data_IF_935678068909
#
_entry.id   IF_935678068909
#
_cell.length_a   1.000
_cell.length_b   1.000
_cell.length_c   1.000
_cell.angle_alpha   90.00
_cell.angle_beta   90.00
_cell.angle_gamma   90.00
#
_symmetry.space_group_name_H-M   'P 1'
#
loop_
_entity.id
_entity.type
_entity.pdbx_description
1 polymer ?
#
# COMPACT_ATOMS: atom_id res chain seq x y z
N UNK A 1 23.60 -10.66 18.34
CA UNK A 1 23.92 -12.58 18.60
C UNK A 1 23.92 -12.95 16.82
N UNK A 2 24.80 -13.11 16.34
CA UNK A 2 25.06 -13.57 14.81
C UNK A 2 24.49 -15.15 14.45
N UNK A 3 23.88 -15.16 13.84
CA UNK A 3 23.66 -16.56 13.31
C UNK A 3 22.56 -16.67 11.92
N UNK A 4 23.07 -17.34 10.92
CA UNK A 4 22.67 -17.37 9.94
C UNK A 4 21.30 -18.02 9.83
N UNK A 5 20.16 -17.69 10.45
CA UNK A 5 18.91 -17.92 10.84
C UNK A 5 17.99 -17.70 9.74
N UNK A 6 18.33 -16.93 9.03
CA UNK A 6 17.03 -16.29 8.36
C UNK A 6 17.24 -17.12 6.73
N UNK A 7 17.92 -17.85 6.37
CA UNK A 7 18.67 -18.21 4.89
C UNK A 7 16.93 -18.71 4.66
N UNK A 8 16.91 -18.90 3.17
CA UNK A 8 15.65 -18.99 2.58
C UNK A 8 15.63 -20.68 2.13
N UNK A 9 14.98 -21.74 2.75
CA UNK A 9 14.60 -22.83 3.33
C UNK A 9 13.18 -23.03 1.82
N UNK A 10 13.60 -24.23 0.59
CA UNK A 10 12.84 -24.46 -0.22
C UNK A 10 11.72 -25.19 0.43
N UNK A 11 12.00 -26.43 1.56
CA UNK A 11 11.31 -26.84 2.64
C UNK A 11 10.38 -26.40 3.42
N UNK A 12 10.77 -24.64 3.99
CA UNK A 12 9.82 -24.22 4.62
C UNK A 12 9.06 -23.54 3.73
N UNK A 13 9.33 -23.59 2.43
CA UNK A 13 8.07 -22.51 1.76
C UNK A 13 7.01 -23.95 1.08
N UNK A 14 7.53 -24.65 0.95
CA UNK A 14 6.56 -26.13 0.27
C UNK A 14 5.62 -26.25 1.72
N UNK A 15 6.50 -26.56 3.01
CA UNK A 15 5.39 -26.32 3.84
C UNK A 15 4.06 -25.24 3.86
N UNK A 16 5.02 -24.11 3.72
CA UNK A 16 3.88 -22.71 3.99
C UNK A 16 2.60 -22.98 2.76
N UNK A 17 3.17 -23.25 1.67
CA UNK A 17 2.31 -23.49 0.47
C UNK A 17 1.42 -24.93 0.72
N UNK A 18 1.69 -25.72 1.05
CA UNK A 18 0.80 -26.87 1.52
C UNK A 18 -0.16 -26.51 2.80
N UNK A 19 0.48 -26.17 4.05
CA UNK A 19 -0.32 -25.89 5.16
C UNK A 19 -1.12 -24.91 5.32
N UNK A 20 -0.79 -23.51 5.42
CA UNK A 20 -0.64 -22.14 5.66
C UNK A 20 -1.29 -21.17 4.70
N UNK A 21 -0.77 -21.34 3.45
CA UNK A 21 -1.44 -19.98 2.33
C UNK A 21 -2.98 -20.09 2.55
N UNK A 22 -3.44 -18.94 2.11
CA UNK A 22 -5.26 -19.10 2.23
C UNK A 22 -5.99 -19.36 0.74
N UNK A 23 -5.62 -20.40 0.08
CA UNK A 23 -6.15 -20.16 -1.18
C UNK A 23 -7.52 -20.57 -1.19
N UNK A 24 -8.42 -20.58 -0.54
CA UNK A 24 -9.47 -20.43 -0.56
C UNK A 24 -10.20 -18.96 -0.47
N UNK A 25 -9.87 -18.25 0.73
CA UNK A 25 -9.57 -16.83 0.71
C UNK A 25 -9.26 -15.92 -0.91
N UNK A 26 -7.50 -16.36 -0.88
CA UNK A 26 -7.51 -15.80 -2.31
C UNK A 26 -8.49 -16.13 -3.39
N UNK A 27 -9.00 -17.10 -3.77
CA UNK A 27 -9.97 -17.50 -4.78
C UNK A 27 -10.91 -17.36 -4.73
N UNK A 28 -11.77 -16.72 -3.21
CA UNK A 28 -12.94 -15.94 -2.71
C UNK A 28 -12.75 -14.50 -3.71
N UNK A 29 -11.63 -14.02 -2.92
CA UNK A 29 -11.50 -12.20 -2.96
C UNK A 29 -11.18 -12.17 -4.46
N UNK A 30 -10.55 -13.08 -5.15
CA UNK A 30 -10.18 -12.60 -6.42
C UNK A 30 -10.91 -12.93 -7.74
N UNK A 31 -11.85 -13.91 -7.18
CA UNK A 31 -13.21 -14.37 -7.93
C UNK A 31 -14.07 -13.63 -7.43
N UNK A 32 -14.15 -12.61 -6.70
CA UNK A 32 -15.44 -11.95 -6.84
C UNK A 32 -16.87 -12.55 -6.66
N UNK A 33 -16.94 -13.93 -6.38
CA UNK A 33 -18.16 -14.39 -6.30
C UNK A 33 -18.83 -14.97 -4.89
N UNK A 34 -20.04 -13.95 -4.84
CA UNK A 34 -21.00 -14.07 -3.57
C UNK A 34 -22.01 -15.35 -3.78
N UNK A 35 -21.79 -16.00 -5.02
CA UNK A 35 -22.71 -16.99 -5.09
C UNK A 35 -22.35 -18.35 -4.25
N UNK A 36 -21.15 -18.81 -3.75
CA UNK A 36 -20.64 -19.34 -2.32
C UNK A 36 -21.44 -19.88 -1.26
N UNK A 37 -22.81 -18.81 -1.54
CA UNK A 37 -23.27 -18.65 -0.27
C UNK A 37 -24.85 -19.44 -0.80
N UNK A 38 -25.18 -19.79 -2.35
CA UNK A 38 -26.15 -20.26 -2.03
C UNK A 38 -26.43 -20.80 -3.59
N UNK A 39 -25.89 -21.04 -4.54
CA UNK A 39 -25.68 -21.92 -5.96
C UNK A 39 -24.58 -22.15 -6.54
N UNK A 40 -23.99 -23.39 -5.84
CA UNK A 40 -22.63 -23.79 -6.78
C UNK A 40 -23.01 -24.24 -8.37
N UNK A 41 -24.21 -23.51 -8.75
CA UNK A 41 -24.35 -24.26 -10.45
C UNK A 41 -23.91 -22.99 -11.20
N UNK A 42 -23.64 -21.87 -11.22
CA UNK A 42 -22.94 -20.89 -11.62
C UNK A 42 -21.90 -20.82 -11.75
N UNK A 43 -20.43 -21.74 -12.64
CA UNK A 43 -19.27 -21.65 -12.70
C UNK A 43 -18.63 -20.13 -12.20
N UNK A 44 -18.05 -19.59 -11.29
CA UNK A 44 -17.15 -18.53 -11.06
C UNK A 44 -16.15 -18.10 -12.63
N UNK A 45 -16.65 -17.72 -13.72
CA UNK A 45 -15.64 -17.44 -14.61
C UNK A 45 -14.66 -16.57 -14.83
N UNK A 46 -14.73 -15.85 -13.59
CA UNK A 46 -13.51 -14.55 -13.40
C UNK A 46 -12.52 -15.22 -13.18
N UNK A 47 -12.26 -15.90 -11.63
CA UNK A 47 -10.84 -16.77 -11.61
C UNK A 47 -10.41 -17.42 -12.57
N UNK A 48 -10.73 -18.05 -13.31
CA UNK A 48 -9.97 -19.05 -14.46
C UNK A 48 -10.18 -18.20 -15.78
N UNK A 49 -10.32 -16.94 -15.65
CA UNK A 49 -9.98 -15.96 -16.40
C UNK A 49 -8.63 -14.88 -16.02
N UNK A 50 -8.29 -14.88 -15.02
CA UNK A 50 -7.36 -14.12 -13.79
C UNK A 50 -5.83 -14.91 -14.36
N UNK A 51 -5.37 -14.07 -14.84
CA UNK A 51 -3.69 -13.69 -15.10
C UNK A 51 -3.34 -14.14 -13.15
N UNK A 52 -2.36 -14.83 -13.28
CA UNK A 52 -1.09 -15.10 -12.25
C UNK A 52 -0.07 -15.26 -12.97
N UNK A 53 1.21 -14.61 -12.21
CA UNK A 53 2.40 -14.92 -12.33
C UNK A 53 3.18 -15.46 -11.49
N UNK A 54 4.41 -16.44 -11.90
CA UNK A 54 5.05 -17.04 -10.60
C UNK A 54 6.75 -16.65 -11.11
N UNK A 55 7.15 -16.36 -10.25
CA UNK A 55 8.87 -16.11 -10.55
C UNK A 55 9.33 -17.57 -9.77
N UNK A 56 10.12 -18.20 -10.30
CA UNK A 56 11.16 -19.17 -9.92
C UNK A 56 12.51 -19.33 -9.50
N UNK A 57 13.28 -20.28 -9.30
CA UNK A 57 14.25 -20.18 -9.14
C UNK A 57 15.26 -19.55 -10.52
N UNK A 58 16.52 -18.85 -10.13
CA UNK A 58 17.11 -18.23 -10.97
C UNK A 58 16.37 -16.86 -11.86
N UNK A 59 15.16 -16.35 -10.77
CA UNK A 59 14.54 -15.67 -11.59
C UNK A 59 13.79 -15.75 -12.73
N UNK A 60 13.40 -16.66 -13.30
CA UNK A 60 12.44 -17.49 -14.33
C UNK A 60 10.97 -16.89 -14.34
N UNK A 61 10.19 -16.05 -14.73
CA UNK A 61 9.32 -15.43 -14.86
C UNK A 61 8.28 -16.38 -15.74
N UNK A 62 7.19 -17.15 -15.48
CA UNK A 62 6.17 -17.63 -15.70
C UNK A 62 5.02 -16.96 -15.81
N UNK A 63 4.30 -16.69 -16.98
CA UNK A 63 3.12 -15.77 -17.01
C UNK A 63 1.93 -16.41 -17.47
N UNK A 64 0.86 -16.17 -17.65
CA UNK A 64 -0.39 -16.15 -18.57
C UNK A 64 -0.96 -17.61 -17.77
N UNK A 65 -0.84 -17.87 -16.36
CA UNK A 65 -1.18 -18.70 -15.89
C UNK A 65 -2.53 -18.47 -15.36
N UNK A 66 -3.78 -19.53 -14.78
CA UNK A 66 -4.89 -19.02 -14.67
C UNK A 66 -5.77 -20.71 -13.74
N UNK A 67 -6.87 -20.33 -13.16
CA UNK A 67 -6.77 -21.43 -11.79
C UNK A 67 -8.47 -21.33 -12.18
N UNK A 68 -9.03 -22.54 -12.04
CA UNK A 68 -10.61 -22.40 -11.66
C UNK A 68 -10.87 -22.59 -10.44
N UNK A 69 -9.94 -22.93 -9.33
CA UNK A 69 -10.35 -22.84 -8.11
C UNK A 69 -8.95 -23.10 -6.84
N UNK A 70 -9.47 -23.55 -5.79
CA UNK A 70 -8.50 -23.04 -4.75
C UNK A 70 -7.41 -24.69 -4.94
N UNK A 71 -7.74 -25.38 -5.24
CA UNK A 71 -7.04 -26.93 -5.03
C UNK A 71 -6.47 -27.05 -6.32
N UNK A 72 -6.79 -26.31 -7.63
CA UNK A 72 -5.18 -26.30 -8.82
C UNK A 72 -4.67 -25.01 -8.57
N UNK A 73 -4.95 -24.12 -8.04
CA UNK A 73 -4.10 -23.28 -7.83
C UNK A 73 -3.25 -23.51 -6.45
N UNK A 74 -3.34 -24.72 -5.29
CA UNK A 74 -2.70 -25.29 -4.78
C UNK A 74 -1.65 -26.14 -5.31
N UNK A 75 -2.05 -27.16 -6.38
CA UNK A 75 -1.48 -28.09 -6.72
C UNK A 75 -0.13 -27.47 -7.44
N UNK A 76 -0.90 -26.41 -8.05
CA UNK A 76 0.20 -25.81 -9.19
C UNK A 76 1.03 -25.05 -8.55
N UNK A 77 0.92 -24.35 -7.32
CA UNK A 77 1.77 -23.47 -6.09
C UNK A 77 2.91 -24.20 -5.75
N UNK A 78 2.24 -25.93 -5.02
CA UNK A 78 3.60 -26.99 -4.81
C UNK A 78 4.14 -27.52 -5.37
N UNK A 79 3.40 -27.80 -6.59
CA UNK A 79 4.58 -28.07 -8.05
C UNK A 79 5.79 -27.20 -8.77
N UNK A 80 4.98 -25.90 -8.60
CA UNK A 80 6.28 -25.13 -8.94
C UNK A 80 7.06 -24.36 -8.13
N UNK A 81 7.07 -24.19 -6.47
CA UNK A 81 7.25 -23.52 -5.71
C UNK A 81 7.92 -22.14 -6.23
N UNK A 82 6.73 -21.27 -6.26
CA UNK A 82 6.86 -19.98 -6.89
C UNK A 82 7.69 -19.04 -5.88
N UNK A 83 8.79 -18.91 -5.53
CA UNK A 83 10.40 -17.70 -4.93
C UNK A 83 10.66 -16.42 -5.79
N UNK A 84 10.70 -15.40 -4.81
CA UNK A 84 11.97 -13.95 -5.80
C UNK A 84 12.93 -14.80 -4.57
N UNK A 85 14.16 -14.91 -5.75
CA UNK A 85 15.14 -15.01 -4.71
C UNK A 85 15.11 -13.28 -4.67
N UNK A 86 15.86 -12.84 -3.73
CA UNK A 86 16.04 -11.83 -2.71
C UNK A 86 17.71 -11.15 -3.58
N UNK A 87 17.18 -11.19 -5.10
CA UNK A 87 17.95 -10.59 -5.74
C UNK A 87 17.92 -8.73 -5.96
N UNK A 88 18.37 -8.31 -5.00
CA UNK A 88 19.58 -7.20 -4.94
C UNK A 88 20.51 -7.45 -3.54
N UNK A 89 21.38 -7.59 -4.70
CA UNK A 89 22.76 -7.54 -4.09
C UNK A 89 23.62 -6.29 -4.31
N UNK A 90 23.00 -5.22 -4.63
CA UNK A 90 23.64 -4.20 -5.48
C UNK A 90 23.71 -3.07 -3.91
N UNK A 91 22.58 -2.66 -3.37
CA UNK A 91 22.86 -1.22 -2.63
C UNK A 91 23.05 -1.51 -1.09
N UNK A 92 23.59 -0.88 -0.26
CA UNK A 92 24.04 -0.76 0.93
C UNK A 92 22.41 -0.01 1.27
N UNK A 93 21.85 -0.98 2.53
CA UNK A 93 21.07 -0.51 3.63
C UNK A 93 19.62 -1.07 2.76
N UNK A 94 18.94 -2.05 3.02
CA UNK A 94 17.41 -2.36 2.75
C UNK A 94 16.55 -2.66 4.05
N UNK A 95 17.07 -2.16 5.27
CA UNK A 95 16.49 -2.11 6.23
C UNK A 95 15.74 -1.20 6.79
N UNK A 96 14.44 -1.34 7.08
CA UNK A 96 13.45 -0.35 7.92
C UNK A 96 13.76 -0.61 9.06
N UNK A 97 13.75 1.08 9.95
CA UNK A 97 13.46 0.62 11.44
C UNK A 97 11.64 1.92 11.62
N UNK A 98 11.55 1.54 12.80
CA UNK A 98 10.34 2.07 13.53
C UNK A 98 10.52 4.03 13.05
N UNK A 99 11.41 4.68 12.97
CA UNK A 99 10.90 6.00 12.87
C UNK A 99 10.59 6.15 11.06
N UNK A 100 11.55 5.30 10.07
CA UNK A 100 11.24 5.56 8.49
C UNK A 100 9.85 4.80 8.10
N UNK A 101 9.48 3.93 9.16
CA UNK A 101 7.89 3.35 9.13
C UNK A 101 6.99 4.30 9.27
N UNK A 102 7.17 5.23 10.12
CA UNK A 102 6.28 6.72 10.19
C UNK A 102 5.78 7.07 8.72
N UNK A 103 6.38 6.64 7.85
CA UNK A 103 6.70 7.65 6.32
C UNK A 103 5.50 6.55 5.85
N UNK A 104 5.54 5.38 5.62
CA UNK A 104 4.34 4.44 5.55
C UNK A 104 3.14 4.54 6.44
N UNK A 105 2.78 4.97 7.52
CA UNK A 105 1.85 5.55 8.01
C UNK A 105 0.81 6.36 7.85
N UNK A 106 2.26 7.81 7.56
CA UNK A 106 1.42 8.73 6.91
C UNK A 106 0.66 8.59 5.58
N UNK A 107 1.40 7.83 4.61
CA UNK A 107 0.99 7.08 3.37
C UNK A 107 -0.80 6.72 3.40
N UNK A 108 -0.78 5.09 4.16
CA UNK A 108 -1.79 4.80 4.77
C UNK A 108 -2.93 6.23 4.59
N UNK A 109 -2.73 6.89 5.97
CA UNK A 109 -3.47 7.87 6.13
C UNK A 109 -4.13 8.95 5.32
N UNK A 110 -3.27 9.37 4.49
CA UNK A 110 -3.52 10.46 3.38
C UNK A 110 -4.19 9.19 2.05
N UNK A 111 -3.59 8.57 1.70
CA UNK A 111 -4.38 7.50 0.83
C UNK A 111 -5.43 7.08 1.09
N UNK A 112 -5.55 6.58 2.09
CA UNK A 112 -7.27 5.44 2.82
C UNK A 112 -7.94 6.82 2.89
N UNK A 113 -7.94 7.70 3.22
CA UNK A 113 -8.95 9.05 2.94
C UNK A 113 -9.37 9.37 2.05
N UNK A 114 -8.31 9.75 0.80
CA UNK A 114 -8.26 10.53 -0.13
C UNK A 114 -9.86 9.30 -0.96
N UNK A 115 -8.95 8.17 -1.02
CA UNK A 115 -9.80 6.74 -1.39
C UNK A 115 -11.09 6.45 -1.60
N UNK A 116 -11.18 6.57 -0.27
CA UNK A 116 -12.58 6.83 0.77
C UNK A 116 -13.50 7.72 0.93
N UNK A 117 -12.63 9.01 0.91
CA UNK A 117 -13.85 10.30 1.27
C UNK A 117 -14.05 10.82 -0.44
N UNK A 118 -12.90 11.12 -1.14
CA UNK A 118 -13.28 11.87 -2.47
C UNK A 118 -13.13 10.76 -3.55
N UNK A 119 -12.85 9.65 -3.55
CA UNK A 119 -13.63 8.67 -4.71
C UNK A 119 -14.76 7.80 -4.27
N UNK A 120 -15.18 7.57 -3.11
CA UNK A 120 -15.87 6.99 -3.09
C UNK A 120 -15.41 5.17 -2.87
N UNK A 121 -14.89 5.25 -2.54
CA UNK A 121 -14.16 3.77 -2.30
C UNK A 121 -14.40 2.96 -0.99
N UNK A 122 -15.05 1.67 -1.21
CA UNK A 122 -15.46 0.86 0.47
C UNK A 122 -14.48 -0.21 0.43
N UNK A 123 -13.63 -0.58 -0.32
CA UNK A 123 -13.51 -2.15 -0.20
C UNK A 123 -11.56 -2.23 -0.34
N UNK A 124 -11.13 -1.68 0.48
CA UNK A 124 -9.58 -1.44 0.36
C UNK A 124 -8.48 -2.35 1.44
N UNK A 125 -7.85 -2.95 0.52
CA UNK A 125 -6.90 -3.41 1.66
C UNK A 125 -5.55 -3.55 1.61
N UNK A 126 -5.36 -2.70 2.47
CA UNK A 126 -3.37 -2.56 2.54
C UNK A 126 -2.64 -3.59 3.07
N UNK A 127 -1.56 -4.00 2.28
CA UNK A 127 -1.17 -4.99 2.65
C UNK A 127 0.15 -4.69 2.73
N UNK A 128 1.10 -5.56 3.65
CA UNK A 128 2.91 -5.25 4.41
C UNK A 128 3.59 -5.94 3.07
N UNK A 129 4.31 -5.55 2.61
CA UNK A 129 5.25 -5.90 1.31
C UNK A 129 5.57 -7.42 1.61
N UNK A 130 6.15 -7.31 2.48
CA UNK A 130 7.16 -8.03 3.59
C UNK A 130 8.48 -8.02 3.61
N UNK A 131 8.64 -6.06 3.56
CA UNK A 131 10.30 -5.80 3.65
C UNK A 131 10.24 -4.55 3.83
N UNK A 132 10.01 -3.69 3.16
CA UNK A 132 10.26 -2.02 3.47
C UNK A 132 8.61 -0.91 2.54
N UNK A 133 7.52 -1.65 2.12
CA UNK A 133 6.64 -0.73 1.29
C UNK A 133 5.49 -1.62 1.68
N UNK A 134 4.63 -1.19 1.33
CA UNK A 134 2.95 -1.48 1.61
C UNK A 134 2.54 -1.58 -0.42
N UNK A 135 1.29 -1.79 0.03
CA UNK A 135 1.04 -2.41 -1.62
C UNK A 135 -0.77 -2.03 -0.84
N UNK A 136 -1.98 -0.96 -2.00
CA UNK A 136 -3.25 -1.02 -1.96
C UNK A 136 -3.89 -1.67 -2.86
N UNK A 137 -5.50 -2.61 -2.40
CA UNK A 137 -5.81 -2.91 -3.07
C UNK A 137 -7.10 -2.57 -2.92
N UNK A 138 -7.69 -1.82 -4.29
CA UNK A 138 -8.98 -1.10 -4.05
C UNK A 138 -9.78 -2.22 -4.78
N UNK A 139 -10.91 -3.17 -4.07
CA UNK A 139 -11.77 -4.41 -4.66
C UNK A 139 -13.11 -3.71 -4.92
N UNK A 140 -13.91 -2.54 -4.93
CA UNK A 140 -15.00 -2.16 -5.47
C UNK A 140 -14.79 -2.77 -7.27
N UNK A 141 -16.80 -2.81 -7.46
CA UNK A 141 -16.80 -3.37 -8.53
C UNK A 141 -16.66 -1.71 -9.53
N UNK A 142 -16.62 -0.59 -9.40
CA UNK A 142 -16.41 0.51 -9.64
C UNK A 142 -15.19 0.35 -10.33
N UNK A 143 -14.08 0.27 -9.00
CA UNK A 143 -12.91 0.31 -9.75
C UNK A 143 -12.15 -0.59 -10.36
N UNK A 144 -12.70 -1.69 -10.80
CA UNK A 144 -12.19 -2.90 -11.20
C UNK A 144 -12.57 -2.28 -12.56
N UNK A 145 -13.47 -2.00 -12.69
CA UNK A 145 -14.17 -1.65 -14.45
C UNK A 145 -13.64 -0.12 -14.81
N UNK A 146 -12.54 0.88 -13.94
CA UNK A 146 -11.91 1.70 -14.40
C UNK A 146 -10.71 1.53 -15.70
N UNK A 147 -11.03 2.76 -16.67
CA UNK A 147 -10.20 2.43 -18.07
C UNK A 147 -8.79 2.79 -17.44
N UNK A 148 -7.73 2.33 -18.51
CA UNK A 148 -5.96 3.11 -17.76
C UNK A 148 -6.33 4.56 -17.73
N UNK A 149 -7.31 5.30 -18.87
CA UNK A 149 -7.39 6.84 -18.25
C UNK A 149 -7.63 7.11 -17.02
N UNK A 150 -9.00 6.55 -17.03
CA UNK A 150 -9.49 6.82 -15.70
C UNK A 150 -8.68 6.40 -14.36
N UNK A 151 -8.08 5.38 -14.48
CA UNK A 151 -6.89 4.67 -13.38
C UNK A 151 -5.14 5.75 -13.49
N UNK A 152 -4.98 6.44 -14.29
CA UNK A 152 -4.06 7.36 -14.83
C UNK A 152 -4.56 8.66 -13.46
N UNK A 153 -5.50 9.18 -13.75
CA UNK A 153 -6.48 10.32 -13.46
C UNK A 153 -6.51 10.29 -11.72
N UNK A 154 -6.88 9.07 -11.32
CA UNK A 154 -6.61 8.37 -10.03
C UNK A 154 -5.22 8.68 -9.38
N UNK A 155 -4.53 8.52 -10.07
CA UNK A 155 -2.94 8.64 -9.89
C UNK A 155 -2.52 10.07 -9.93
N UNK A 156 -2.95 10.60 -10.57
CA UNK A 156 -2.44 11.86 -10.43
C UNK A 156 -3.12 12.95 -9.93
N UNK A 157 -4.29 12.60 -9.18
CA UNK A 157 -5.15 12.94 -8.15
C UNK A 157 -3.83 12.94 -6.61
N UNK A 158 -3.29 11.77 -6.39
CA UNK A 158 -3.08 11.56 -5.53
C UNK A 158 -1.53 12.17 -5.80
N UNK A 159 -0.76 12.42 -6.81
CA UNK A 159 0.56 12.15 -7.04
C UNK A 159 0.75 14.29 -7.00
N UNK A 160 1.27 14.32 -5.96
CA UNK A 160 1.62 15.78 -5.52
C UNK A 160 3.04 15.90 -5.54
N UNK A 161 4.13 14.48 -5.62
CA UNK A 161 5.69 14.46 -5.83
C UNK A 161 6.11 14.42 -7.18
N UNK A 162 6.28 15.31 -7.84
CA UNK A 162 6.99 14.94 -8.92
C UNK A 162 8.87 15.47 -9.07
N UNK A 163 8.95 14.53 -10.06
CA UNK A 163 10.86 14.65 -10.24
C UNK A 163 11.61 13.66 -10.00
N UNK A 164 12.41 13.39 -10.84
CA UNK A 164 13.85 12.33 -10.44
C UNK A 164 14.75 12.75 -8.88
N UNK A 165 15.94 12.12 -9.03
CA UNK A 165 16.85 12.35 -7.93
C UNK A 165 17.27 13.65 -8.18
N UNK A 166 17.59 13.66 -9.73
CA UNK A 166 18.16 15.10 -10.02
C UNK A 166 17.73 16.26 -10.31
N UNK A 167 16.46 16.11 -10.10
CA UNK A 167 15.32 17.90 -9.12
C UNK A 167 15.38 17.95 -7.77
N UNK A 168 15.85 18.96 -7.54
CA UNK A 168 15.70 19.59 -6.33
C UNK A 168 14.34 19.81 -5.50
N UNK A 169 13.54 19.96 -6.71
CA UNK A 169 11.94 20.05 -6.27
C UNK A 169 11.12 19.11 -6.42
N UNK A 170 10.89 18.37 -5.75
CA UNK A 170 9.94 17.34 -6.19
C UNK A 170 8.39 17.78 -5.34
N UNK A 171 7.62 18.63 -5.33
CA UNK A 171 6.05 18.64 -5.47
C UNK A 171 6.27 20.71 -5.83
N UNK A 172 4.94 20.24 -6.84
CA UNK A 172 4.71 21.24 -7.66
C UNK A 172 3.34 21.48 -7.51
N UNK A 173 2.74 21.85 -6.62
CA UNK A 173 1.43 22.66 -6.45
C UNK A 173 1.32 23.88 -7.22
N UNK A 174 0.21 23.42 -8.38
CA UNK A 174 -0.08 24.43 -9.20
C UNK A 174 -0.14 26.05 -8.98
N UNK A 175 -0.30 27.18 -9.51
CA UNK A 175 0.90 27.37 -10.14
C UNK A 175 0.38 29.06 -9.71
N UNK A 176 2.01 30.56 -9.21
CA UNK A 176 3.27 29.59 -9.76
C UNK A 176 3.41 29.24 -8.55
N UNK A 177 4.96 28.30 -8.48
CA UNK A 177 5.38 27.40 -7.60
C UNK A 177 6.55 28.49 -6.98
N UNK A 178 6.78 27.90 -5.81
CA UNK A 178 7.70 28.72 -4.88
C UNK A 178 9.00 28.54 -4.59
N UNK A 179 9.70 30.05 -4.74
CA UNK A 179 10.92 30.55 -4.70
C UNK A 179 10.94 30.79 -3.15
N UNK A 180 11.20 29.69 -2.03
CA UNK A 180 11.31 30.04 -0.55
C UNK A 180 12.27 30.58 0.16
N UNK A 181 13.14 30.37 -0.59
CA UNK A 181 14.60 30.65 -0.24
C UNK A 181 15.03 32.01 -0.99
N UNK A 182 13.75 32.48 -1.24
CA UNK A 182 14.32 33.97 -2.62
C UNK A 182 14.35 34.58 -1.71
N UNK A 183 13.69 34.98 -0.44
CA UNK A 183 13.89 35.62 0.34
C UNK A 183 15.14 35.41 0.49
N UNK A 184 16.51 35.57 -0.31
CA UNK A 184 17.70 35.66 0.46
C UNK A 184 18.25 36.56 1.27
N UNK A 185 17.26 36.77 1.81
CA UNK A 185 17.20 37.84 3.38
C UNK A 185 16.99 36.84 4.44
N UNK A 186 15.94 35.93 4.75
CA UNK A 186 15.42 34.98 5.41
C UNK A 186 16.39 33.89 5.36
N UNK A 187 16.62 33.51 4.26
CA UNK A 187 17.81 32.17 4.46
C UNK A 187 18.84 32.57 4.96
N UNK A 188 19.49 33.99 4.40
CA UNK A 188 20.95 33.88 4.81
C UNK A 188 20.98 34.12 6.50
N UNK A 189 19.80 35.05 6.88
CA UNK A 189 19.17 35.46 8.37
C UNK A 189 19.43 33.94 8.94
N UNK A 190 18.89 33.34 8.59
CA UNK A 190 18.50 31.73 9.11
C UNK A 190 19.65 30.97 9.50
N UNK A 191 20.42 31.06 8.28
CA UNK A 191 21.39 30.42 7.74
C UNK A 191 23.09 31.28 8.67
N UNK A 192 22.81 32.76 8.60
CA UNK A 192 23.65 33.29 9.38
C UNK A 192 23.48 32.93 11.24
N UNK A 193 22.07 32.76 11.45
CA UNK A 193 21.79 31.95 13.18
C UNK A 193 22.31 30.89 13.55
N UNK A 194 21.82 29.71 12.20
CA UNK A 194 22.33 28.84 12.24
C UNK A 194 23.78 28.17 12.10
N UNK A 195 24.33 28.62 11.52
CA UNK A 195 26.23 28.60 11.20
C UNK A 195 26.87 29.50 12.40
N UNK A 196 26.37 30.36 12.86
CA UNK A 196 26.95 31.13 14.16
C UNK A 196 27.07 30.63 15.67
N UNK A 197 25.40 29.67 15.62
CA UNK A 197 25.21 28.86 16.68
C UNK A 197 25.85 27.55 16.21
N UNK A 198 26.96 26.98 16.72
CA UNK A 198 27.48 25.76 16.50
C UNK A 198 26.36 25.07 16.98
N UNK A 199 26.08 23.77 16.00
CA UNK A 199 25.14 23.04 15.77
C UNK A 199 24.42 22.52 17.46
N UNK A 200 24.05 23.50 17.97
CA UNK A 200 23.48 23.18 19.36
C UNK A 200 22.16 23.28 19.43
N UNK A 201 21.26 23.85 18.26
CA UNK A 201 19.76 24.08 17.95
C UNK A 201 19.75 23.09 16.89
N UNK A 202 18.44 22.13 17.91
CA UNK A 202 17.60 21.11 17.16
C UNK A 202 16.77 21.06 16.13
N UNK A 203 16.64 20.27 15.21
CA UNK A 203 16.07 20.33 13.93
C UNK A 203 14.04 20.54 14.42
N UNK A 204 13.39 20.36 15.74
CA UNK A 204 12.53 21.10 16.17
C UNK A 204 12.63 22.59 16.08
N UNK A 205 13.65 23.15 16.73
CA UNK A 205 13.88 24.59 17.27
C UNK A 205 13.82 25.27 15.72
N UNK A 206 14.91 24.93 14.91
CA UNK A 206 15.16 25.04 13.21
C UNK A 206 13.90 25.59 13.16
N UNK A 207 13.10 24.59 12.93
CA UNK A 207 11.46 24.54 12.69
C UNK A 207 10.69 25.41 13.20
N UNK A 208 10.52 25.54 14.22
CA UNK A 208 10.01 26.36 14.57
C UNK A 208 10.86 28.40 14.58
N UNK A 209 11.60 28.50 14.28
CA UNK A 209 11.94 29.80 13.89
C UNK A 209 12.10 30.03 13.00
N UNK A 210 11.88 28.49 11.80
CA UNK A 210 11.44 29.54 10.34
C UNK A 210 10.05 29.64 10.26
N UNK A 211 9.21 28.79 10.74
CA UNK A 211 7.75 29.03 10.87
C UNK A 211 7.43 30.48 11.43
N UNK A 212 8.56 31.28 12.18
CA UNK A 212 7.82 32.33 12.85
C UNK A 212 8.53 33.50 11.72
N UNK A 213 9.16 33.31 11.43
CA UNK A 213 10.35 33.74 10.05
C UNK A 213 9.37 33.99 8.67
N UNK A 214 8.78 32.59 8.91
CA UNK A 214 7.43 32.99 7.97
C UNK A 214 6.61 33.70 8.17
N UNK A 215 6.16 33.86 9.24
CA UNK A 215 4.78 34.46 9.76
C UNK A 215 4.92 35.83 9.89
N UNK A 216 6.20 36.20 10.43
CA UNK A 216 6.66 37.48 10.18
C UNK A 216 6.53 38.08 8.73
N UNK A 217 7.21 37.71 8.23
CA UNK A 217 7.18 38.13 6.72
C UNK A 217 6.25 38.20 6.15
N UNK A 218 5.17 37.26 6.21
CA UNK A 218 4.02 37.45 5.74
C UNK A 218 3.27 38.61 6.49
N UNK A 219 3.46 38.72 7.51
CA UNK A 219 2.48 39.69 8.47
C UNK A 219 3.52 41.45 8.32
N UNK A 220 4.70 41.38 7.33
CA UNK A 220 5.12 42.90 7.52
C UNK A 220 4.48 43.34 6.16
N UNK A 221 3.82 44.88 7.02
CA UNK A 221 3.00 45.66 6.26
C UNK A 221 4.12 46.58 5.54
N UNK A 222 5.36 46.66 6.20
CA UNK A 222 6.18 47.75 5.42
C UNK A 222 6.97 47.25 3.62
N UNK A 223 6.55 45.99 3.55
CA UNK A 223 6.64 45.63 2.52
C UNK A 223 5.58 45.96 1.46
N UNK A 224 5.05 47.29 0.79
CA UNK A 224 4.71 47.51 -0.26
C UNK A 224 5.25 46.90 -1.19
N UNK A 225 6.42 46.40 -1.49
CA UNK A 225 6.90 46.24 -2.59
C UNK A 225 7.22 44.02 -2.70
N UNK A 226 6.58 43.93 -2.16
CA UNK A 226 6.22 42.42 -2.11
C UNK A 226 5.55 41.99 -3.35
N UNK A 227 5.36 41.17 -4.56
CA UNK A 227 4.62 40.73 -5.16
C UNK A 227 3.97 39.44 -4.84
N UNK A 228 2.06 39.66 -4.88
CA UNK A 228 1.21 39.57 -4.44
C UNK A 228 1.56 37.89 -4.88
N UNK A 229 1.89 37.55 -5.67
CA UNK A 229 3.01 36.24 -5.85
C UNK A 229 3.89 35.83 -4.98
N UNK A 230 4.68 36.16 -4.52
CA UNK A 230 6.07 36.53 -3.21
C UNK A 230 5.29 36.45 -1.70
N UNK A 231 3.89 37.02 -1.63
CA UNK A 231 3.21 37.02 -0.53
C UNK A 231 2.27 35.59 -0.27
N UNK A 232 1.98 34.98 -1.32
CA UNK A 232 1.00 33.78 -2.06
C UNK A 232 2.12 32.36 -1.30
N UNK A 233 3.07 32.80 -2.12
CA UNK A 233 4.47 31.45 -1.90
C UNK A 233 4.60 31.38 -0.38
N UNK A 234 4.96 32.32 0.54
CA UNK A 234 5.12 32.67 1.88
C UNK A 234 4.03 31.67 2.84
N UNK A 235 2.92 31.72 2.21
CA UNK A 235 1.86 31.14 2.65
C UNK A 235 1.80 29.75 2.52
N UNK A 236 2.37 29.05 1.23
CA UNK A 236 2.22 27.97 0.99
C UNK A 236 3.75 26.76 1.30
N UNK A 237 4.94 27.67 1.88
CA UNK A 237 6.00 27.31 1.83
C UNK A 237 6.20 26.36 2.64
N UNK A 238 5.78 26.13 4.15
CA UNK A 238 5.42 25.29 5.38
C UNK A 238 4.61 24.09 4.77
N UNK A 239 3.84 24.19 4.30
CA UNK A 239 2.98 22.75 3.73
C UNK A 239 4.21 22.33 2.57
N UNK A 240 4.51 22.73 1.22
CA UNK A 240 5.24 22.28 0.82
C UNK A 240 6.79 21.60 1.07
N UNK A 241 7.20 22.15 1.99
CA UNK A 241 8.17 21.72 3.01
C UNK A 241 7.72 20.06 3.36
N UNK A 242 6.38 20.39 4.34
CA UNK A 242 6.12 18.86 5.07
C UNK A 242 5.98 17.62 3.62
N UNK A 243 4.95 18.33 2.46
CA UNK A 243 5.00 17.36 1.46
C UNK A 243 6.22 17.06 0.93
N UNK A 244 7.01 17.79 0.53
CA UNK A 244 8.31 17.02 -0.04
C UNK A 244 8.63 16.25 1.00
N UNK A 245 8.74 15.93 2.05
CA UNK A 245 9.67 15.14 2.60
C UNK A 245 8.49 13.96 3.68
N UNK A 246 7.43 14.47 3.26
CA UNK A 246 6.10 13.08 4.12
C UNK A 246 5.38 12.45 3.19
N UNK A 247 4.79 13.20 2.32
CA UNK A 247 4.26 12.74 1.33
C UNK A 247 3.66 11.69 0.71
N UNK A 248 3.14 10.48 0.62
CA UNK A 248 3.22 9.66 -0.11
C UNK A 248 3.95 9.52 -1.87
N UNK A 249 5.07 8.79 -1.96
CA UNK A 249 5.83 8.64 -3.44
C UNK A 249 4.98 7.67 -4.00
N UNK A 250 3.68 7.66 -4.72
CA UNK A 250 3.42 6.64 -5.88
C UNK A 250 4.24 5.83 -6.71
N UNK A 251 4.13 5.08 -7.09
CA UNK A 251 5.32 3.70 -8.53
C UNK A 251 3.86 4.17 -8.97
N UNK A 252 3.64 5.15 -10.11
CA UNK A 252 2.58 5.59 -11.04
C UNK A 252 2.17 4.31 -11.87
N UNK A 253 3.29 3.76 -12.57
CA UNK A 253 3.22 2.68 -13.31
C UNK A 253 2.40 1.20 -12.89
N UNK A 254 2.91 1.00 -11.93
CA UNK A 254 1.67 0.06 -11.07
C UNK A 254 0.30 -0.05 -10.72
N UNK A 255 0.03 0.91 -11.29
CA UNK A 255 -1.40 1.83 -11.25
C UNK A 255 -2.09 2.23 -11.88
N UNK A 256 -1.75 2.56 -12.99
CA UNK A 256 -1.85 3.15 -14.59
C UNK A 256 -2.62 1.96 -15.66
N UNK A 257 -1.77 0.90 -15.60
CA UNK A 257 -2.60 -0.25 -16.72
C UNK A 257 -2.90 -1.36 -16.28
N UNK A 258 -4.30 -2.14 -16.63
CA UNK A 258 -5.18 -2.96 -16.16
C UNK A 258 -4.43 -4.50 -16.06
N UNK A 259 -3.24 -4.57 -16.62
CA UNK A 259 -2.44 -6.18 -16.83
C UNK A 259 -1.54 -6.11 -16.49
N UNK A 260 -0.89 -4.89 -15.59
CA UNK A 260 0.19 -4.84 -14.40
C UNK A 260 0.01 -5.92 -12.99
N UNK A 261 0.91 -6.45 -13.13
CA UNK A 261 0.76 -8.18 -12.16
C UNK A 261 1.24 -7.27 -10.61
N UNK A 262 0.93 -7.53 -9.75
CA UNK A 262 1.47 -7.36 -8.33
C UNK A 262 1.98 -8.49 -7.39
N UNK A 263 2.96 -8.16 -6.39
CA UNK A 263 3.11 -9.48 -5.67
C UNK A 263 2.03 -9.72 -4.50
N UNK A 264 1.89 -11.40 -4.64
CA UNK A 264 1.34 -11.90 -3.52
C UNK A 264 2.47 -13.08 -2.78
N UNK A 265 3.68 -12.47 -1.74
CA UNK A 265 4.44 -12.85 -1.13
C UNK A 265 3.08 -13.36 0.43
N UNK A 266 4.35 -14.10 1.46
CA UNK A 266 3.76 -13.59 2.90
C UNK A 266 3.40 -12.56 3.35
N UNK A 267 2.94 -12.08 2.54
CA UNK A 267 2.10 -10.66 3.35
C UNK A 267 0.96 -10.25 3.46
N UNK A 268 1.36 -9.74 4.64
CA UNK A 268 -0.07 -9.70 5.91
C UNK A 268 -0.79 -8.22 5.47
N UNK A 269 -2.13 -8.75 5.69
CA UNK A 269 -3.21 -7.25 5.51
C UNK A 269 -3.00 -6.39 6.64
N UNK A 270 -3.18 -5.34 6.48
CA UNK A 270 -2.92 -3.91 7.71
C UNK A 270 -4.43 -3.64 7.54
N UNK A 271 -5.26 -3.64 8.91
CA UNK A 271 -5.87 -2.63 9.30
C UNK A 271 -5.57 -0.95 9.16
N UNK A 272 -6.13 -0.39 8.34
CA UNK A 272 -5.86 0.93 8.09
C UNK A 272 -6.03 1.97 9.69
N UNK A 273 -7.30 1.49 10.38
CA UNK A 273 -8.16 2.05 11.53
C UNK A 273 -6.50 1.72 12.33
N UNK A 274 -5.91 1.23 12.67
CA UNK A 274 -5.19 0.85 13.45
C UNK A 274 -3.65 0.44 12.99
N UNK A 275 -3.45 1.52 12.01
CA UNK A 275 -2.05 1.44 11.32
C UNK A 275 -0.76 2.30 12.55
N UNK A 276 -1.27 3.00 13.34
CA UNK A 276 -0.34 3.96 14.10
C UNK A 276 0.35 2.14 14.87
N UNK A 277 -0.79 1.78 15.51
CA UNK A 277 -0.38 0.01 16.02
C UNK A 277 0.32 -0.83 15.40
N UNK A 278 0.35 -0.77 13.88
CA UNK A 278 0.92 -2.03 13.48
C UNK A 278 2.54 -1.94 13.25
N UNK A 279 2.86 -3.30 14.27
CA UNK A 279 4.30 -3.42 14.43
C UNK A 279 5.15 -4.45 13.23
N UNK A 280 5.78 -3.88 12.09
CA UNK A 280 6.35 -4.48 11.15
C UNK A 280 7.33 -5.98 11.44
N UNK A 281 7.44 -5.99 12.54
CA UNK A 281 8.73 -6.43 13.09
C UNK A 281 8.11 -7.88 14.05
N UNK A 282 6.67 -7.96 14.61
CA UNK A 282 6.04 -9.21 15.00
C UNK A 282 5.53 -9.48 13.56
N UNK A 283 5.59 -9.52 12.27
CA UNK A 283 4.88 -9.80 11.47
C UNK A 283 5.38 -11.77 11.61
N UNK A 284 4.73 -11.92 10.99
CA UNK A 284 5.36 -13.40 11.05
C UNK A 284 5.82 -14.10 9.41
N UNK A 285 7.64 -14.77 10.58
CA UNK A 285 8.58 -14.95 8.93
C UNK A 285 8.00 -16.63 8.61
N UNK A 286 8.76 -17.41 7.40
CA UNK A 286 8.30 -18.50 7.60
C UNK A 286 8.97 -19.66 8.74
N UNK A 287 10.21 -19.13 8.92
CA UNK A 287 10.88 -20.10 10.02
C UNK A 287 10.33 -19.46 11.18
N UNK A 288 9.36 -18.61 11.93
CA UNK A 288 8.88 -18.96 12.94
C UNK A 288 7.03 -19.63 12.81
N UNK A 289 6.84 -19.37 11.33
CA UNK A 289 5.87 -20.50 11.43
C UNK A 289 6.04 -22.22 11.64
N UNK A 290 6.96 -21.97 10.69
CA UNK A 290 7.59 -23.46 10.92
C UNK A 290 7.64 -24.06 12.24
N UNK A 291 8.51 -23.12 13.38
CA UNK A 291 8.74 -23.57 14.65
C UNK A 291 7.50 -23.88 15.42
N UNK A 292 6.20 -22.72 15.30
CA UNK A 292 4.78 -23.23 15.28
C UNK A 292 4.24 -23.84 14.91
N UNK A 293 4.22 -24.59 13.49
CA UNK A 293 3.85 -25.99 13.01
C UNK A 293 4.44 -26.73 13.74
N UNK A 294 5.71 -27.29 13.74
CA UNK A 294 6.56 -28.34 14.22
C UNK A 294 6.77 -28.43 16.29
N UNK A 295 5.88 -27.35 16.67
CA UNK A 295 5.24 -27.12 18.31
C UNK A 295 4.24 -27.98 18.47
N UNK A 296 3.34 -27.87 17.22
CA UNK A 296 1.78 -28.02 17.64
C UNK A 296 1.33 -29.64 17.58
N UNK A 297 2.02 -30.38 16.33
CA UNK A 297 2.45 -31.52 16.47
C UNK A 297 2.52 -32.56 17.66
N UNK A 298 3.00 -32.05 18.84
CA UNK A 298 3.07 -32.73 20.43
C UNK A 298 1.90 -32.41 21.34
N UNK A 299 1.20 -31.65 20.85
CA UNK A 299 -0.19 -31.09 21.95
C UNK A 299 -1.60 -30.76 20.75
N UNK A 300 -2.60 -31.80 20.53
CA UNK A 300 -3.84 -31.58 19.92
C UNK A 300 -4.00 -30.87 18.43
N UNK A 301 -4.38 -31.66 17.81
CA UNK A 301 -4.51 -31.90 16.05
C UNK A 301 -5.57 -30.32 16.05
N UNK A 302 -6.15 -29.76 16.65
CA UNK A 302 -6.72 -28.57 16.52
C UNK A 302 -6.69 -27.31 16.75
N UNK A 303 -5.51 -26.88 17.36
CA UNK A 303 -4.73 -25.84 17.44
C UNK A 303 -4.52 -25.25 15.92
N UNK A 304 -5.30 -24.58 15.50
CA UNK A 304 -5.12 -23.21 14.21
C UNK A 304 -3.88 -22.55 14.35
N UNK A 305 -3.24 -22.11 13.58
CA UNK A 305 -2.08 -21.68 13.28
C UNK A 305 -1.93 -19.63 13.77
N UNK A 306 -1.99 -19.88 14.94
CA UNK A 306 -2.28 -18.76 16.08
C UNK A 306 -1.57 -17.35 15.14
N UNK A 307 -0.18 -17.63 14.77
CA UNK A 307 0.33 -16.32 14.51
C UNK A 307 0.04 -15.81 13.15
N UNK A 308 -0.78 -16.91 12.41
CA UNK A 308 -1.21 -16.19 11.00
C UNK A 308 -2.55 -15.95 10.76
N UNK A 309 -3.11 -16.62 11.60
CA UNK A 309 -4.76 -16.80 11.96
C UNK A 309 -5.55 -15.40 11.66
N UNK A 310 -4.67 -14.50 12.52
CA UNK A 310 -5.40 -12.94 12.75
C UNK A 310 -5.52 -12.45 11.26
N UNK A 311 -4.17 -12.19 10.67
CA UNK A 311 -4.02 -11.90 8.87
C UNK A 311 -5.33 -12.24 8.19
N UNK A 312 -4.97 -13.75 8.43
CA UNK A 312 -6.31 -14.55 7.65
C UNK A 312 -7.56 -14.70 8.27
N UNK A 313 -7.95 -14.38 9.37
CA UNK A 313 -9.21 -14.04 10.05
C UNK A 313 -9.74 -12.16 9.46
N UNK A 314 -8.83 -11.39 9.52
CA UNK A 314 -9.03 -10.01 9.12
C UNK A 314 -9.33 -9.96 7.41
N UNK A 315 -8.11 -10.91 6.64
CA UNK A 315 -8.75 -10.90 5.14
C UNK A 315 -10.62 -11.19 4.71
N UNK A 316 -10.45 -12.70 5.17
CA UNK A 316 -11.75 -13.41 5.05
C UNK A 316 -12.72 -12.45 5.60
N UNK A 317 -13.38 -11.70 6.81
CA UNK A 317 -14.25 -11.53 7.73
C UNK A 317 -14.36 -9.54 7.38
N UNK A 318 -13.27 -9.14 7.60
CA UNK A 318 -13.09 -7.71 7.21
C UNK A 318 -13.02 -7.25 5.85
N UNK A 319 -12.38 -7.84 4.95
CA UNK A 319 -12.24 -7.47 3.44
C UNK A 319 -13.30 -8.91 2.62
N UNK A 320 -12.78 -10.20 2.64
CA UNK A 320 -13.64 -10.40 1.45
C UNK A 320 -15.24 -10.48 1.75
N UNK A 321 -15.64 -10.61 2.95
CA UNK A 321 -17.28 -11.01 3.39
C UNK A 321 -17.96 -9.49 3.02
N UNK A 322 -17.38 -8.23 3.40
CA UNK A 322 -17.95 -7.32 3.18
C UNK A 322 -18.14 -6.92 1.25
N UNK A 323 -17.10 -7.51 0.72
CA UNK A 323 -17.18 -7.30 -0.72
C UNK A 323 -18.26 -8.55 -1.10
N UNK A 324 -18.59 -9.33 -0.95
CA UNK A 324 -19.68 -10.12 -1.22
C UNK A 324 -20.96 -9.91 -0.58
N UNK A 325 -21.07 -9.45 -0.05
CA UNK A 325 -22.34 -8.49 1.07
C UNK A 325 -22.62 -7.54 -0.62
N UNK A 326 -21.74 -6.48 -0.58
CA UNK A 326 -21.85 -5.96 -1.64
C UNK A 326 -22.24 -6.14 -2.95
N UNK A 327 -21.76 -7.03 -3.59
CA UNK A 327 -21.89 -7.76 -4.87
C UNK A 327 -23.10 -8.52 -4.80
N UNK A 328 -24.37 -9.16 -3.63
CA UNK A 328 -25.17 -9.44 -3.54
C UNK A 328 -26.68 -8.12 -3.65
N UNK A 329 -26.29 -7.16 -3.33
CA UNK A 329 -26.68 -5.89 -3.05
C UNK A 329 -27.10 -5.61 -4.54
N UNK A 330 -25.72 -5.50 -5.22
CA UNK A 330 -25.73 -5.23 -6.78
C UNK A 330 -26.43 -5.82 -7.15
N UNK A 331 -26.42 -7.27 -7.41
CA UNK A 331 -27.27 -8.36 -8.05
C UNK A 331 -28.58 -8.22 -7.65
N UNK A 332 -29.56 -8.12 -6.26
CA UNK A 332 -30.70 -7.70 -6.15
C UNK A 332 -31.23 -6.19 -6.58
N UNK A 333 -30.28 -5.42 -6.39
CA UNK A 333 -30.57 -4.00 -7.12
C UNK A 333 -31.26 -4.37 -8.79
N UNK A 334 -30.41 -4.65 -9.52
CA UNK A 334 -29.74 -5.03 -10.83
C UNK A 334 -31.56 -5.97 -11.29
N UNK A 335 -31.91 -6.73 -10.92
CA UNK A 335 -33.49 -7.44 -11.03
C UNK A 335 -34.15 -7.02 -10.57
N UNK A 336 -33.93 -6.24 -9.06
CA UNK A 336 -35.14 -5.21 -8.93
C UNK A 336 -35.39 -3.88 -10.08
N UNK A 337 -34.38 -3.54 -10.55
CA UNK A 337 -34.41 -2.59 -11.69
C UNK A 337 -35.27 -3.36 -12.99
N UNK A 338 -34.82 -4.57 -13.44
CA UNK A 338 -35.17 -5.35 -14.75
C UNK A 338 -36.75 -5.91 -14.36
N UNK A 339 -37.08 -6.44 -13.28
CA UNK A 339 -38.46 -6.50 -12.95
C UNK A 339 -39.56 -5.07 -13.05
N UNK A 340 -38.89 -3.86 -12.25
CA UNK A 340 -38.98 -2.92 -13.00
C UNK A 340 -39.61 -2.19 -14.27
N UNK A 341 -38.87 -2.60 -15.28
CA UNK A 341 -38.63 -2.16 -16.43
C UNK A 341 -39.88 -2.98 -17.31
N UNK A 342 -39.33 -4.54 -16.83
CA UNK A 342 -40.19 -5.83 -17.30
C UNK A 342 -41.93 -6.15 -17.03
N UNK A 343 -41.88 -5.53 -16.12
CA UNK A 343 -43.11 -5.54 -15.34
C UNK A 343 -43.91 -6.82 -14.72
N UNK A 344 -42.78 -7.44 -14.65
CA UNK A 344 -42.84 -9.07 -14.12
C UNK A 344 -42.14 -8.98 -12.69
N UNK A 345 -43.18 -8.53 -11.63
CA UNK A 345 -42.75 -8.13 -10.46
C UNK A 345 -43.17 -9.34 -9.22
#
# INVERSE_FOLDING_TARGET
MSTNDDAFSPELLALYYDRLFPYEEMVHWLGYDASVAKDASTPNTLISRREFSFTLENDQYIRYKAFRNADELKSEMKRLMPHYDDTRTCCQAAAICHKCWQLMVAAVKVMDRGLREDFGFQHIMWVYSGRRGIHCWVSDTASRMLTNEARTAVVQYFTLVEGSEHVKRKVKLTEPLHPSLECAHIRAKLNETWTQQLDTTTPWEKWEQLKAAVEHAVHDKKRKSVSDDRRRHLRTCLAEIVFSYLYPRLDANVSKQRNHLLKSRVCVPIDPRHIDDFNYESVPTLVSLERELNATDADNAASKYRLFQEYVDYFAKDFIQPIHMALLKQKKAAAESTAALTGDW
#
